data_IF_526098692956
#
_entry.id   IF_526098692956
#
_cell.length_a   1.000
_cell.length_b   1.000
_cell.length_c   1.000
_cell.angle_alpha   90.00
_cell.angle_beta   90.00
_cell.angle_gamma   90.00
#
_symmetry.space_group_name_H-M   'P 1'
#
loop_
_entity.id
_entity.type
_entity.pdbx_description
1 polymer ?
#
# COMPACT_ATOMS: atom_id res chain seq x y z
N UNK A 1 -26.31 -6.43 0.54
CA UNK A 1 -25.26 -6.10 1.21
C UNK A 1 -24.72 -4.71 1.07
N UNK A 2 -24.59 -4.51 2.66
CA UNK A 2 -24.81 -2.95 2.85
C UNK A 2 -22.96 -2.25 1.87
N UNK A 3 -23.76 -1.37 1.55
CA UNK A 3 -22.44 -0.59 0.37
C UNK A 3 -22.07 0.58 1.77
N UNK A 4 -20.61 0.53 2.21
CA UNK A 4 -20.53 1.89 2.79
C UNK A 4 -19.96 2.41 2.08
N UNK A 5 -20.37 3.83 2.87
CA UNK A 5 -20.14 5.59 2.42
C UNK A 5 -18.75 5.43 2.78
N UNK A 6 -18.00 6.10 1.85
CA UNK A 6 -16.77 6.36 1.65
C UNK A 6 -16.42 7.81 2.03
N UNK A 7 -15.28 8.05 2.90
CA UNK A 7 -15.09 9.65 2.74
C UNK A 7 -14.13 9.72 2.99
N UNK A 8 -13.09 10.70 1.41
CA UNK A 8 -11.82 10.90 1.58
C UNK A 8 -11.25 12.01 3.04
N UNK A 9 -10.25 11.54 3.78
CA UNK A 9 -9.74 12.47 4.48
C UNK A 9 -8.31 12.62 3.94
N UNK A 10 -7.86 14.19 3.60
CA UNK A 10 -6.69 14.44 3.65
C UNK A 10 -6.03 14.84 4.55
N UNK A 11 -4.88 14.09 5.69
CA UNK A 11 -3.70 14.57 6.13
C UNK A 11 -2.54 15.62 5.32
N UNK A 12 -1.44 15.72 6.15
CA UNK A 12 -0.53 16.66 5.82
C UNK A 12 1.05 16.18 6.73
N UNK A 13 2.22 15.95 5.82
CA UNK A 13 3.48 15.76 6.57
C UNK A 13 3.80 17.47 7.44
N UNK A 14 5.25 17.60 8.01
CA UNK A 14 5.35 18.66 8.52
C UNK A 14 5.57 19.25 6.93
N UNK A 15 6.22 19.23 5.78
CA UNK A 15 6.05 20.34 5.05
C UNK A 15 4.88 21.01 4.17
N UNK A 16 3.81 20.22 4.47
CA UNK A 16 2.64 20.68 4.28
C UNK A 16 2.43 19.97 2.79
N UNK A 17 2.99 18.52 2.77
CA UNK A 17 2.68 17.54 1.67
C UNK A 17 1.66 16.62 1.98
N UNK A 18 1.23 15.93 0.88
CA UNK A 18 0.55 14.98 0.66
C UNK A 18 0.10 14.21 -0.46
N UNK A 19 -1.16 13.39 -0.87
CA UNK A 19 -1.41 12.77 -1.92
C UNK A 19 -2.60 13.65 -2.19
N UNK A 20 -3.22 14.29 -1.85
CA UNK A 20 -4.98 14.81 -2.25
C UNK A 20 -4.69 15.39 -3.37
N UNK A 21 -3.56 16.09 -4.34
CA UNK A 21 -4.16 16.71 -5.71
C UNK A 21 -4.34 14.91 -6.30
N UNK A 22 -3.63 13.86 -6.38
CA UNK A 22 -3.81 12.52 -7.10
C UNK A 22 -5.56 12.26 -6.59
N UNK A 23 -5.70 11.74 -5.35
CA UNK A 23 -7.19 11.82 -4.47
C UNK A 23 -8.33 12.27 -4.97
N UNK A 24 -7.97 13.50 -4.93
CA UNK A 24 -8.98 14.63 -5.51
C UNK A 24 -9.62 14.47 -6.62
N UNK A 25 -8.46 13.99 -7.71
CA UNK A 25 -8.68 13.80 -8.90
C UNK A 25 -10.24 12.34 -8.85
N UNK A 26 -9.92 11.37 -8.02
CA UNK A 26 -10.78 10.18 -7.96
C UNK A 26 -11.85 10.27 -7.27
N UNK A 27 -11.59 11.52 -6.11
CA UNK A 27 -12.33 12.01 -5.48
C UNK A 27 -13.55 12.57 -6.23
N UNK A 28 -13.29 13.48 -6.88
CA UNK A 28 -14.11 14.49 -7.66
C UNK A 28 -15.09 13.37 -9.09
N UNK A 29 -14.28 12.74 -9.81
CA UNK A 29 -14.54 11.57 -10.27
C UNK A 29 -15.80 10.75 -10.03
N UNK A 30 -15.93 10.06 -8.72
CA UNK A 30 -16.56 9.38 -8.35
C UNK A 30 -17.71 9.88 -6.72
N UNK A 31 -17.73 11.48 -7.60
CA UNK A 31 -18.61 12.13 -6.54
C UNK A 31 -18.19 12.17 -5.18
N UNK A 32 -17.29 11.45 -4.57
CA UNK A 32 -16.94 11.32 -3.26
C UNK A 32 -16.71 12.65 -2.26
N UNK A 33 -17.39 12.38 -1.22
CA UNK A 33 -16.91 13.68 -0.01
C UNK A 33 -15.84 13.50 0.45
N UNK A 34 -15.27 15.11 0.05
CA UNK A 34 -13.75 15.07 0.92
C UNK A 34 -14.20 15.74 1.64
N UNK A 35 -12.79 15.56 2.41
CA UNK A 35 -12.48 16.75 3.89
C UNK A 35 -11.24 16.79 3.59
N UNK A 36 -10.24 17.92 3.79
CA UNK A 36 -8.88 18.33 4.03
C UNK A 36 -9.00 19.10 5.21
N UNK A 37 -7.87 18.33 6.21
CA UNK A 37 -6.89 18.86 7.35
C UNK A 37 -5.78 19.49 6.88
N UNK A 38 -5.38 19.12 5.87
CA UNK A 38 -4.31 20.10 5.04
C UNK A 38 -4.92 21.50 5.08
N UNK A 39 -6.04 21.86 3.86
CA UNK A 39 -6.50 23.00 3.28
C UNK A 39 -6.80 23.81 4.40
N UNK A 40 -7.02 22.95 5.82
CA UNK A 40 -7.94 24.34 6.57
C UNK A 40 -6.58 24.22 7.57
N UNK A 41 -5.72 23.32 7.94
CA UNK A 41 -4.62 24.24 8.69
C UNK A 41 -3.11 24.17 8.21
N UNK A 42 -3.28 24.20 7.06
CA UNK A 42 -1.53 24.35 6.98
C UNK A 42 -1.26 26.00 6.18
N UNK A 43 -2.32 26.56 6.07
CA UNK A 43 -2.25 28.40 5.48
C UNK A 43 -2.22 28.70 7.43
N UNK A 44 -3.19 28.52 7.96
CA UNK A 44 -2.68 28.82 9.94
C UNK A 44 -1.18 28.88 9.98
N UNK A 45 -0.42 27.40 9.63
CA UNK A 45 0.64 27.29 10.00
C UNK A 45 1.63 28.00 9.76
N UNK A 46 1.69 28.17 8.41
CA UNK A 46 2.44 29.37 7.12
C UNK A 46 2.50 30.21 7.71
N UNK A 47 0.91 31.30 8.15
CA UNK A 47 1.05 32.27 8.77
C UNK A 47 1.20 32.55 10.47
N UNK A 48 1.92 31.38 10.98
CA UNK A 48 1.59 31.39 12.26
C UNK A 48 1.36 31.69 13.19
N UNK A 49 0.00 31.35 12.38
CA UNK A 49 -1.17 31.38 13.92
C UNK A 49 -1.35 30.19 14.56
N UNK A 50 -0.90 29.16 14.12
CA UNK A 50 -0.86 27.81 14.75
C UNK A 50 0.60 27.06 14.37
N UNK A 51 1.16 26.31 15.77
CA UNK A 51 2.29 25.65 15.00
C UNK A 51 2.03 24.22 14.72
N UNK A 52 2.98 23.64 14.02
CA UNK A 52 2.94 22.21 13.65
C UNK A 52 2.98 21.36 15.00
N UNK A 53 3.19 22.00 16.15
CA UNK A 53 3.51 20.69 17.44
C UNK A 53 2.18 20.71 17.90
N UNK A 54 1.52 22.41 17.84
CA UNK A 54 0.09 22.26 18.51
C UNK A 54 -0.64 21.05 17.98
N UNK A 55 -0.70 20.43 16.83
CA UNK A 55 -1.66 19.32 16.36
C UNK A 55 -1.04 18.19 15.64
N UNK A 56 0.05 18.22 15.56
CA UNK A 56 1.24 17.23 15.07
C UNK A 56 1.71 16.62 16.22
N UNK A 57 1.79 15.00 16.75
CA UNK A 57 3.07 14.58 17.66
C UNK A 57 4.43 14.39 16.81
N UNK A 58 4.41 14.27 15.63
CA UNK A 58 5.89 13.49 14.74
C UNK A 58 5.83 14.60 13.51
N UNK A 59 6.37 13.98 12.26
CA UNK A 59 6.39 14.96 11.13
C UNK A 59 5.15 14.41 10.08
N UNK A 60 4.04 13.40 10.79
CA UNK A 60 3.20 12.72 9.83
C UNK A 60 1.90 12.49 10.66
N UNK A 61 2.32 12.00 11.91
CA UNK A 61 1.14 11.72 12.48
C UNK A 61 0.26 12.79 13.47
N UNK A 62 -1.01 13.01 13.25
CA UNK A 62 -1.84 14.06 14.41
C UNK A 62 -1.44 13.69 16.23
N UNK A 63 -1.48 14.51 16.75
CA UNK A 63 -1.30 14.16 18.10
C UNK A 63 -3.30 14.56 18.83
N UNK A 64 -3.54 14.72 19.59
CA UNK A 64 -4.93 14.61 20.58
C UNK A 64 -5.44 15.48 20.01
N UNK A 65 -4.84 16.72 19.77
CA UNK A 65 -5.82 18.30 19.36
C UNK A 65 -5.65 17.85 17.73
N UNK A 66 -4.44 17.77 16.89
CA UNK A 66 -4.93 16.94 15.23
C UNK A 66 -5.88 16.10 15.23
N UNK A 67 -6.07 14.76 15.90
CA UNK A 67 -7.11 14.41 16.02
C UNK A 67 -8.86 14.43 16.19
N UNK A 68 -8.80 15.58 16.91
CA UNK A 68 -9.61 16.74 17.65
C UNK A 68 -10.70 17.16 16.34
N UNK A 69 -9.19 18.31 15.47
CA UNK A 69 -9.96 18.78 14.39
C UNK A 69 -10.34 17.67 13.45
N UNK A 70 -9.29 16.58 13.01
CA UNK A 70 -10.04 15.43 12.43
C UNK A 70 -10.89 15.29 12.13
N UNK A 71 -11.66 14.98 13.65
CA UNK A 71 -12.83 14.40 14.09
C UNK A 71 -14.26 15.47 13.78
N UNK A 72 -13.70 16.80 14.05
CA UNK A 72 -14.56 17.99 14.02
C UNK A 72 -15.23 17.92 12.44
N UNK A 73 -14.00 18.27 11.51
CA UNK A 73 -14.02 18.21 10.17
C UNK A 73 -14.90 17.08 9.38
N UNK A 74 -14.69 16.03 10.30
CA UNK A 74 -15.66 15.35 9.47
C UNK A 74 -17.06 14.77 9.90
N UNK A 75 -17.09 15.20 11.04
CA UNK A 75 -18.46 15.37 11.76
C UNK A 75 -19.64 16.56 11.04
N UNK A 76 -18.39 17.67 10.69
CA UNK A 76 -19.40 18.93 10.20
C UNK A 76 -19.65 18.80 8.85
N UNK A 77 -19.06 17.75 7.73
CA UNK A 77 -19.63 17.32 7.09
C UNK A 77 -20.19 16.33 6.90
N UNK A 78 -20.70 15.19 7.95
CA UNK A 78 -21.62 14.26 8.03
C UNK A 78 -22.75 15.21 8.73
N UNK A 79 -22.75 16.14 9.48
CA UNK A 79 -24.05 17.19 10.21
C UNK A 79 -24.87 17.57 8.90
N UNK A 80 -23.90 18.07 7.76
CA UNK A 80 -24.23 18.35 6.56
C UNK A 80 -24.75 17.39 5.66
N UNK A 81 -24.47 16.51 5.68
CA UNK A 81 -25.42 15.46 4.18
C UNK A 81 -26.18 15.18 5.33
N UNK A 82 -26.73 14.75 6.50
CA UNK A 82 -27.63 14.30 7.53
C UNK A 82 -28.76 15.10 7.17
N UNK A 83 -28.11 16.65 6.98
CA UNK A 83 -29.49 17.52 7.05
C UNK A 83 -30.36 17.72 5.70
N UNK A 84 -29.37 17.07 4.67
CA UNK A 84 -29.86 17.27 2.96
C UNK A 84 -30.20 16.03 2.67
N UNK A 85 -30.67 14.95 4.06
CA UNK A 85 -31.06 13.66 3.34
C UNK A 85 -32.95 13.80 3.55
N UNK A 86 -33.74 12.98 2.96
CA UNK A 86 -34.93 12.84 2.50
C UNK A 86 -35.38 12.26 4.25
N UNK A 87 -36.24 13.28 4.71
CA UNK A 87 -36.96 12.70 6.04
C UNK A 87 -37.28 11.50 6.66
N UNK A 88 -37.54 10.73 5.09
CA UNK A 88 -38.56 9.57 5.15
C UNK A 88 -36.90 8.48 5.03
N UNK A 89 -37.30 6.97 5.72
CA UNK A 89 -36.54 5.97 5.71
C UNK A 89 -36.18 5.51 4.08
N UNK A 90 -36.24 6.16 3.28
CA UNK A 90 -36.11 5.66 1.92
C UNK A 90 -35.01 5.73 1.45
N UNK A 91 -34.30 4.71 0.73
CA UNK A 91 -33.03 4.45 0.35
C UNK A 91 -32.81 4.84 -1.19
N UNK A 92 -32.27 5.91 -1.04
CA UNK A 92 -31.51 6.82 -2.18
C UNK A 92 -31.44 5.76 -3.32
N UNK A 93 -31.80 5.77 -4.61
CA UNK A 93 -31.56 5.19 -5.80
C UNK A 93 -29.83 4.63 -6.00
N UNK A 94 -29.34 4.16 -5.82
CA UNK A 94 -27.33 4.03 -6.21
C UNK A 94 -27.35 4.32 -7.16
N UNK A 95 -26.59 5.20 -7.51
CA UNK A 95 -26.19 5.94 -8.68
C UNK A 95 -24.88 4.80 -9.60
N UNK A 96 -25.68 4.75 -10.38
CA UNK A 96 -24.24 3.95 -11.35
C UNK A 96 -22.91 4.32 -11.08
N UNK A 97 -21.79 3.24 -11.20
CA UNK A 97 -20.36 3.85 -11.13
C UNK A 97 -19.93 4.31 -12.28
N UNK A 98 -19.51 5.40 -12.35
CA UNK A 98 -19.23 5.47 -13.38
C UNK A 98 -17.65 4.81 -14.39
N UNK A 99 -18.09 4.90 -15.54
CA UNK A 99 -16.41 3.89 -15.70
C UNK A 99 -15.43 4.62 -15.20
N UNK A 100 -14.16 3.87 -15.00
CA UNK A 100 -12.90 3.94 -14.40
C UNK A 100 -11.93 5.26 -15.14
N UNK A 101 -11.90 6.14 -14.38
CA UNK A 101 -10.68 7.45 -14.19
C UNK A 101 -10.29 6.99 -15.11
N UNK A 102 -9.15 6.50 -15.20
CA UNK A 102 -7.76 6.05 -15.85
C UNK A 102 -7.88 4.50 -16.46
N UNK A 103 -8.17 3.08 -15.36
CA UNK A 103 -8.51 2.19 -15.74
C UNK A 103 -9.00 1.04 -14.67
N UNK A 104 -9.60 0.48 -15.27
CA UNK A 104 -10.06 -0.89 -14.39
C UNK A 104 -9.13 -1.97 -14.11
N UNK A 105 -7.79 -2.12 -13.96
CA UNK A 105 -6.84 -3.05 -14.37
C UNK A 105 -6.90 -3.82 -12.89
N UNK A 106 -6.95 -2.82 -11.72
CA UNK A 106 -6.74 -3.52 -10.02
C UNK A 106 -8.41 -3.60 -9.87
N UNK A 107 -9.50 -3.61 -10.85
CA UNK A 107 -10.94 -4.08 -10.30
C UNK A 107 -11.08 -5.17 -9.77
N UNK A 108 -9.95 -6.24 -10.29
CA UNK A 108 -10.30 -7.79 -9.64
C UNK A 108 -8.58 -8.19 -9.16
N UNK A 109 -8.02 -8.41 -7.99
CA UNK A 109 -6.80 -8.26 -7.74
C UNK A 109 -7.03 -9.16 -7.06
N UNK A 110 -6.09 -10.37 -7.15
CA UNK A 110 -5.56 -11.50 -6.03
C UNK A 110 -4.56 -11.11 -5.46
N UNK A 111 -4.54 -11.65 -3.98
CA UNK A 111 -3.19 -11.82 -2.90
C UNK A 111 -2.98 -12.94 -2.50
N UNK A 112 -1.82 -13.38 -2.83
CA UNK A 112 -1.50 -14.47 -1.99
C UNK A 112 -0.11 -14.31 -1.07
N UNK A 113 -0.20 -15.03 -0.02
CA UNK A 113 0.89 -14.44 1.29
C UNK A 113 1.34 -15.53 2.02
N UNK A 114 2.41 -15.46 2.35
CA UNK A 114 2.84 -16.63 3.49
C UNK A 114 2.62 -18.19 2.60
N UNK A 115 1.57 -18.98 3.19
CA UNK A 115 1.46 -20.06 2.95
C UNK A 115 0.44 -20.44 2.38
N UNK A 116 -0.33 -19.34 1.77
CA UNK A 116 -1.37 -19.12 0.34
C UNK A 116 0.09 -19.20 -0.42
N UNK A 117 0.62 -18.83 -0.63
CA UNK A 117 1.53 -18.27 -1.94
C UNK A 117 2.24 -20.04 -1.99
N UNK A 118 2.13 -20.46 -3.31
CA UNK A 118 2.70 -21.85 -3.26
C UNK A 118 4.05 -22.17 -4.10
N UNK A 119 5.44 -22.39 -4.11
CA UNK A 119 6.05 -22.09 -4.92
C UNK A 119 6.17 -23.02 -5.83
N UNK A 120 6.83 -22.96 -6.83
CA UNK A 120 7.03 -24.41 -8.11
C UNK A 120 8.11 -24.73 -8.50
N UNK A 121 9.21 -23.52 -7.59
CA UNK A 121 10.65 -24.02 -7.52
C UNK A 121 10.86 -23.80 -5.93
N UNK A 122 11.45 -24.36 -5.55
CA UNK A 122 12.31 -23.87 -4.19
C UNK A 122 13.69 -24.02 -3.61
N UNK A 123 14.56 -24.09 -3.75
CA UNK A 123 15.97 -23.93 -3.14
C UNK A 123 16.84 -23.17 -2.53
N UNK A 124 16.44 -23.51 -1.22
CA UNK A 124 17.01 -22.69 -0.06
C UNK A 124 15.81 -22.04 0.92
N UNK A 125 14.73 -22.13 0.49
CA UNK A 125 13.99 -21.35 1.60
C UNK A 125 12.74 -21.54 2.40
N UNK A 126 12.57 -21.47 3.04
CA UNK A 126 11.67 -22.32 4.26
C UNK A 126 10.44 -20.81 4.63
N UNK A 127 9.35 -21.10 4.66
CA UNK A 127 7.91 -20.64 5.23
C UNK A 127 7.82 -20.55 6.62
N UNK A 128 8.38 -18.82 6.95
CA UNK A 128 7.88 -18.70 8.55
C UNK A 128 6.28 -18.14 8.60
N UNK A 129 6.11 -18.67 9.29
CA UNK A 129 4.30 -18.25 9.87
C UNK A 129 4.84 -17.55 11.51
N UNK A 130 5.83 -18.01 11.69
CA UNK A 130 6.00 -17.69 13.26
C UNK A 130 6.10 -16.11 13.92
N UNK A 131 6.51 -15.26 13.20
CA UNK A 131 6.86 -13.93 13.28
C UNK A 131 5.27 -13.18 12.95
N UNK A 132 4.64 -12.90 13.13
CA UNK A 132 3.30 -11.83 13.19
C UNK A 132 2.96 -10.78 12.48
N UNK A 133 4.44 -9.97 12.11
CA UNK A 133 5.01 -8.90 11.02
C UNK A 133 5.43 -9.48 9.62
N UNK A 134 6.16 -10.29 9.76
CA UNK A 134 6.89 -10.68 8.29
C UNK A 134 6.70 -12.56 8.43
N UNK A 135 5.03 -12.67 8.01
CA UNK A 135 4.68 -13.90 7.58
C UNK A 135 5.35 -13.93 6.37
N UNK A 136 6.09 -15.78 5.61
CA UNK A 136 6.17 -15.83 4.19
C UNK A 136 7.42 -16.80 4.03
N UNK A 137 7.93 -16.59 2.93
CA UNK A 137 9.66 -17.31 2.59
C UNK A 137 10.62 -16.61 2.54
N UNK A 138 11.03 -16.96 3.60
CA UNK A 138 12.60 -16.89 3.80
C UNK A 138 13.93 -17.40 3.67
N UNK A 139 14.71 -16.78 3.25
CA UNK A 139 16.28 -17.49 3.05
C UNK A 139 17.19 -16.30 3.78
N UNK A 140 18.59 -17.14 3.92
CA UNK A 140 19.23 -15.78 4.90
C UNK A 140 21.18 -16.48 3.78
N UNK A 141 20.54 -17.07 2.58
CA UNK A 141 21.50 -18.03 1.75
C UNK A 141 21.65 -17.24 0.60
N UNK A 142 22.77 -16.45 0.09
CA UNK A 142 23.13 -15.78 -1.34
C UNK A 142 23.09 -17.16 -2.32
N UNK A 143 22.56 -16.58 -3.38
CA UNK A 143 22.27 -18.01 -4.30
C UNK A 143 20.73 -19.09 -4.53
N UNK A 144 20.02 -18.76 -2.87
CA UNK A 144 18.95 -19.60 -2.92
C UNK A 144 17.84 -19.06 -4.41
N UNK A 145 17.15 -19.93 -4.64
CA UNK A 145 15.96 -19.22 -5.34
C UNK A 145 14.73 -19.84 -4.91
N UNK A 146 14.00 -18.63 -5.48
CA UNK A 146 12.18 -19.64 -5.33
C UNK A 146 11.65 -18.99 -6.36
N UNK A 147 10.50 -19.81 -6.70
CA UNK A 147 9.66 -19.43 -7.87
C UNK A 147 8.40 -19.74 -7.84
N UNK A 148 7.81 -18.72 -8.20
CA UNK A 148 5.63 -18.62 -8.09
C UNK A 148 5.51 -18.79 -9.70
N UNK A 149 4.13 -19.20 -9.49
CA UNK A 149 3.40 -18.99 -10.65
C UNK A 149 2.24 -18.39 -10.36
N UNK A 150 1.81 -16.81 -11.21
CA UNK A 150 0.19 -16.15 -10.75
C UNK A 150 0.06 -15.75 -12.09
N UNK A 151 -1.39 -15.69 -12.41
CA UNK A 151 -2.53 -14.98 -13.21
C UNK A 151 -2.58 -13.73 -13.30
N UNK A 152 -2.43 -12.96 -14.13
CA UNK A 152 -2.85 -11.78 -14.32
C UNK A 152 -1.99 -10.49 -15.43
N UNK A 153 -2.03 -9.56 -14.99
CA UNK A 153 -1.39 -8.35 -15.98
C UNK A 153 -1.27 -7.22 -15.67
N UNK A 154 -0.64 -7.05 -14.16
CA UNK A 154 0.34 -6.71 -13.02
C UNK A 154 0.72 -7.60 -11.97
N UNK A 155 1.87 -7.51 -11.99
CA UNK A 155 2.29 -8.42 -11.10
C UNK A 155 3.01 -7.75 -9.69
N UNK A 156 2.70 -7.77 -8.93
CA UNK A 156 3.22 -7.11 -7.61
C UNK A 156 3.40 -8.08 -6.26
N UNK A 157 5.13 -7.33 -6.02
CA UNK A 157 5.80 -8.21 -4.51
C UNK A 157 5.92 -7.87 -3.91
N UNK A 158 5.58 -8.31 -2.65
CA UNK A 158 5.67 -8.20 -1.31
C UNK A 158 6.47 -8.46 -0.59
N UNK A 159 7.44 -7.57 0.21
CA UNK A 159 8.75 -8.11 1.35
C UNK A 159 8.78 -7.31 2.16
N UNK A 160 9.84 -7.90 3.46
CA UNK A 160 9.54 -6.96 4.34
C UNK A 160 10.99 -6.08 4.66
N UNK A 161 10.80 -5.08 4.84
CA UNK A 161 11.88 -4.07 4.83
C UNK A 161 12.45 -3.50 6.47
N UNK A 162 13.26 -4.13 7.07
CA UNK A 162 13.35 -3.51 8.59
C UNK A 162 15.06 -3.48 8.38
N UNK A 163 15.79 -3.00 9.28
CA UNK A 163 16.76 -2.84 10.21
C UNK A 163 17.31 -4.04 10.81
N UNK A 164 18.93 -4.20 9.93
CA UNK A 164 18.85 -5.42 10.74
C UNK A 164 20.13 -6.61 9.62
N UNK A 165 19.71 -7.82 9.61
CA UNK A 165 20.34 -8.51 8.66
C UNK A 165 19.71 -9.10 7.61
N UNK A 166 18.90 -8.06 6.86
CA UNK A 166 18.78 -7.96 5.28
C UNK A 166 19.48 -8.00 4.43
N UNK A 167 19.47 -8.91 3.31
CA UNK A 167 19.80 -8.96 1.68
C UNK A 167 19.16 -8.36 1.03
N UNK A 168 19.49 -8.40 -0.16
CA UNK A 168 19.27 -7.60 -1.78
C UNK A 168 18.91 -9.17 -1.99
N UNK A 169 17.85 -8.88 -3.26
CA UNK A 169 17.27 -10.11 -4.06
C UNK A 169 17.34 -9.72 -5.38
N UNK A 170 17.55 -10.59 -6.46
CA UNK A 170 16.84 -10.02 -7.83
C UNK A 170 15.32 -10.71 -8.30
N UNK A 171 14.29 -9.90 -8.05
CA UNK A 171 13.35 -10.80 -8.96
C UNK A 171 13.21 -10.16 -10.00
N UNK A 172 12.36 -11.43 -10.97
CA UNK A 172 12.37 -11.36 -12.30
C UNK A 172 10.86 -12.15 -12.68
N UNK A 173 10.20 -11.34 -13.52
CA UNK A 173 9.10 -12.00 -13.89
C UNK A 173 9.03 -12.06 -15.58
N UNK A 174 9.06 -13.83 -15.71
CA UNK A 174 9.37 -14.28 -17.32
C UNK A 174 11.14 -13.53 -17.86
N UNK A 175 10.65 -13.55 -18.80
CA UNK A 175 12.23 -13.01 -19.37
C UNK A 175 12.38 -11.38 -19.39
N UNK A 176 11.31 -10.75 -18.49
CA UNK A 176 11.58 -9.19 -18.19
C UNK A 176 12.90 -8.59 -17.47
N UNK A 177 13.23 -7.86 -17.88
CA UNK A 177 14.35 -7.34 -16.78
C UNK A 177 14.01 -7.35 -15.29
N UNK A 178 15.04 -8.31 -14.91
CA UNK A 178 14.93 -8.26 -13.07
C UNK A 178 14.98 -6.88 -12.67
N UNK A 179 14.71 -6.72 -11.62
CA UNK A 179 14.63 -5.72 -10.47
C UNK A 179 15.65 -5.97 -9.45
N UNK A 180 16.00 -4.98 -8.76
CA UNK A 180 17.26 -5.47 -7.52
C UNK A 180 16.22 -5.07 -6.38
N UNK A 181 16.11 -5.57 -5.04
CA UNK A 181 15.35 -5.42 -4.19
C UNK A 181 16.25 -5.06 -2.63
N UNK A 182 16.53 -4.37 -2.30
CA UNK A 182 17.00 -4.26 -1.13
C UNK A 182 16.20 -4.40 0.15
N UNK A 183 15.86 -5.21 0.82
CA UNK A 183 15.26 -5.14 1.68
C UNK A 183 15.86 -4.53 3.34
N UNK A 184 17.06 -4.27 3.22
CA UNK A 184 17.71 -3.21 4.74
C UNK A 184 17.02 -1.67 4.38
N UNK A 185 16.54 -1.28 5.78
CA UNK A 185 16.15 -0.09 6.37
C UNK A 185 16.90 0.41 7.23
N UNK A 186 16.93 1.82 6.81
CA UNK A 186 18.25 2.77 7.70
C UNK A 186 16.90 3.27 9.02
N UNK A 187 16.12 3.25 9.26
CA UNK A 187 15.44 3.75 10.20
C UNK A 187 15.20 2.47 11.07
N UNK A 188 15.19 3.04 13.06
CA UNK A 188 14.90 2.04 14.03
C UNK A 188 13.47 2.12 14.34
N UNK A 189 12.29 2.53 14.19
CA UNK A 189 11.09 2.17 14.76
C UNK A 189 10.48 0.92 14.17
N UNK A 190 11.38 0.06 13.62
CA UNK A 190 10.39 -0.55 13.18
C UNK A 190 10.79 -1.29 11.90
N UNK A 191 10.21 -2.78 11.51
CA UNK A 191 9.92 -2.51 9.97
C UNK A 191 8.45 -2.67 9.39
N UNK A 192 8.46 -2.53 7.79
CA UNK A 192 7.52 -2.83 7.25
C UNK A 192 7.22 -3.68 6.15
N UNK A 193 5.82 -3.71 5.61
CA UNK A 193 6.17 -4.88 4.08
C UNK A 193 5.73 -3.85 3.19
N UNK A 194 6.80 -3.99 1.90
CA UNK A 194 7.03 -3.15 1.42
C UNK A 194 6.16 -3.71 0.11
N UNK A 195 5.74 -2.84 -0.95
CA UNK A 195 4.95 -3.72 -2.04
C UNK A 195 5.68 -3.24 -3.01
N UNK A 196 5.88 -3.34 -4.16
CA UNK A 196 6.46 -3.44 -6.01
C UNK A 196 6.07 -3.91 -6.89
N UNK A 197 5.40 -2.87 -7.73
CA UNK A 197 4.74 -3.05 -8.83
C UNK A 197 6.03 -3.91 -9.68
N UNK A 198 6.15 -5.22 -9.59
CA UNK A 198 7.52 -5.74 -10.41
C UNK A 198 7.13 -5.54 -12.54
N UNK A 199 5.84 -5.74 -12.59
CA UNK A 199 5.57 -6.08 -13.80
C UNK A 199 4.14 -5.34 -13.96
N UNK A 200 3.73 -5.12 -15.16
CA UNK A 200 3.05 -4.47 -15.54
C UNK A 200 2.50 -4.27 -17.43
N UNK A 201 1.56 -4.94 -17.98
CA UNK A 201 0.56 -4.66 -19.58
C UNK A 201 1.37 -5.75 -20.12
N UNK A 202 1.10 -6.97 -19.17
CA UNK A 202 1.39 -8.40 -19.37
C UNK A 202 0.73 -9.20 -20.01
N UNK A 203 0.21 -9.91 -20.94
CA UNK A 203 -0.46 -10.38 -21.73
C UNK A 203 -1.23 -11.11 -20.42
N UNK A 204 -3.15 -11.44 -20.60
CA UNK A 204 -3.76 -12.44 -19.92
C UNK A 204 -3.11 -13.71 -19.88
N UNK A 205 -2.78 -14.02 -18.54
CA UNK A 205 -2.27 -15.79 -18.52
C UNK A 205 -1.27 -16.01 -17.07
N UNK A 206 -0.66 -16.43 -17.51
CA UNK A 206 0.40 -17.57 -15.81
C UNK A 206 1.49 -16.53 -16.27
N UNK A 207 2.33 -16.24 -15.16
CA UNK A 207 4.01 -15.61 -15.69
C UNK A 207 4.19 -15.91 -14.65
N UNK A 208 5.71 -16.29 -14.59
CA UNK A 208 6.38 -16.68 -13.48
C UNK A 208 7.60 -15.68 -13.23
N UNK A 209 7.53 -15.83 -11.30
CA UNK A 209 8.27 -14.73 -10.25
C UNK A 209 9.26 -15.56 -10.12
N UNK A 210 10.45 -15.08 -10.06
CA UNK A 210 12.11 -15.60 -9.58
C UNK A 210 12.43 -14.95 -8.83
N UNK A 211 12.60 -15.10 -7.76
CA UNK A 211 13.23 -14.34 -6.44
C UNK A 211 14.97 -15.27 -6.36
N UNK A 212 15.87 -14.73 -6.50
CA UNK A 212 16.89 -15.19 -5.81
C UNK A 212 17.81 -13.86 -5.18
N UNK A 213 18.38 -14.52 -3.98
CA UNK A 213 19.43 -13.74 -2.89
C UNK A 213 20.82 -13.36 -3.65
N UNK A 214 20.41 -12.28 -3.66
CA UNK A 214 22.44 -12.09 -3.97
C UNK A 214 23.04 -11.84 -2.91
N UNK A 215 24.82 -11.81 -3.86
CA UNK A 215 25.71 -11.93 -2.42
C UNK A 215 25.71 -10.36 -2.28
N UNK A 216 25.73 -9.38 -3.26
CA UNK A 216 25.72 -8.20 -2.71
C UNK A 216 24.62 -7.99 -1.32
N UNK A 217 25.05 -6.93 -0.90
CA UNK A 217 24.15 -6.73 0.15
C UNK A 217 24.35 -5.01 0.58
N UNK A 218 23.04 -4.47 1.31
CA UNK A 218 23.67 -3.12 1.52
C UNK A 218 24.80 -3.15 2.57
N UNK A 219 25.77 -2.01 2.31
CA UNK A 219 27.08 -2.42 3.64
C UNK A 219 26.95 -2.17 4.92
N UNK A 220 25.72 -1.47 5.42
CA UNK A 220 25.61 -1.48 6.96
C UNK A 220 24.37 -2.75 7.12
N UNK A 221 24.08 -3.65 6.10
CA UNK A 221 23.13 -4.96 6.55
C UNK A 221 24.34 -5.84 7.18
N UNK A 222 23.55 -6.44 8.34
CA UNK A 222 24.64 -7.57 9.24
C UNK A 222 24.24 -8.68 8.45
N UNK A 223 23.33 -9.17 7.65
CA UNK A 223 23.54 -10.44 6.84
C UNK A 223 22.50 -10.00 5.60
N UNK A 224 22.19 -11.50 4.89
CA UNK A 224 21.48 -11.43 3.34
C UNK A 224 20.33 -12.14 3.40
N UNK A 225 19.49 -12.21 5.20
CA UNK A 225 18.44 -12.85 5.20
C UNK A 225 17.40 -11.57 3.90
N UNK A 226 16.64 -12.48 3.26
CA UNK A 226 15.32 -12.09 2.84
C UNK A 226 14.18 -12.84 3.15
N UNK A 227 13.21 -11.95 2.88
CA UNK A 227 11.45 -12.23 2.92
C UNK A 227 10.89 -12.00 2.01
N UNK A 228 10.44 -13.47 1.85
CA UNK A 228 9.03 -12.95 0.41
C UNK A 228 7.53 -13.24 1.33
N UNK A 229 6.88 -12.04 1.78
CA UNK A 229 5.90 -11.86 2.17
C UNK A 229 4.53 -12.50 1.40
N UNK A 230 4.46 -11.92 -0.09
CA UNK A 230 3.62 -12.14 -0.75
C UNK A 230 3.54 -11.94 -2.01
N UNK A 231 2.64 -12.06 -3.36
CA UNK A 231 2.38 -11.48 -4.48
C UNK A 231 1.07 -10.97 -5.30
N UNK A 232 1.02 -10.06 -5.49
CA UNK A 232 -0.13 -9.58 -5.87
C UNK A 232 -0.35 -9.97 -7.53
N UNK A 233 -1.44 -10.17 -7.68
CA UNK A 233 -1.70 -10.36 -9.17
C UNK A 233 -3.19 -9.02 -9.83
N UNK A 234 -2.92 -8.22 -10.89
CA UNK A 234 -4.39 -7.84 -10.90
C UNK A 234 -4.38 -7.84 -12.33
N UNK A 235 -5.83 -7.50 -13.06
CA UNK A 235 -6.59 -7.47 -14.80
C UNK A 235 -6.50 -9.14 -14.18
N UNK A 236 -6.85 -9.93 -12.98
CA UNK A 236 -7.24 -11.88 -13.42
C UNK A 236 -8.20 -11.47 -14.08
N UNK A 237 -8.46 -12.72 -15.86
CA UNK A 237 -10.22 -12.31 -15.89
C UNK A 237 -11.00 -12.94 -14.93
N UNK A 238 -11.72 -12.40 -14.50
CA UNK A 238 -13.03 -13.11 -13.73
C UNK A 238 -13.38 -14.13 -13.94
N UNK A 239 -12.95 -15.34 -12.80
CA UNK A 239 -14.11 -16.85 -12.75
C UNK A 239 -15.54 -16.48 -12.59
#
# INVERSE_FOLDING_TARGET
>A
PNQPALVLLFTMNNAGGNAQEWHGKVGAHYALPMVSFRDALWPEIEAKRLKWEDVEGDVVHPNDRGHAYCAHFVTSLLEKVLKELPADDQLLPIKPVPQPLFSDLYEHVALFEADALKPVTNEGWTCDLENPWAKGWKSDKPGSVIEFELEGQVIAFMEFHVRGPMGTAKVQVDDLPPATIDAWFDQTWGGWRCTHEIARDLKPGKHRVRVEILEEKNPESEGPEFRVLGLGAAGVTGG
#
